data_IF_587447512808
#
_entry.id   IF_587447512808
#
_cell.length_a   1.000
_cell.length_b   1.000
_cell.length_c   1.000
_cell.angle_alpha   90.00
_cell.angle_beta   90.00
_cell.angle_gamma   90.00
#
_symmetry.space_group_name_H-M   'P 1'
#
loop_
_entity.id
_entity.type
_entity.pdbx_description
1 polymer ?
#
# COMPACT_ATOMS: atom_id res chain seq x y z
N UNK A 1 4.32 16.09 -13.13
CA UNK A 1 3.79 15.17 -12.61
C UNK A 1 3.61 15.23 -11.60
N UNK A 2 2.53 15.06 -10.42
CA UNK A 2 2.50 14.99 -9.14
C UNK A 2 3.01 13.63 -8.74
N UNK A 3 4.71 13.82 -7.72
CA UNK A 3 5.35 13.16 -6.88
C UNK A 3 4.05 12.85 -6.04
N UNK A 4 3.14 12.18 -5.59
CA UNK A 4 2.28 12.06 -4.99
C UNK A 4 3.14 10.97 -3.85
N UNK A 5 4.16 11.26 -2.52
CA UNK A 5 4.80 10.51 -2.20
C UNK A 5 3.82 9.51 -1.46
N UNK A 6 3.47 8.03 -1.38
CA UNK A 6 3.19 7.10 -0.45
C UNK A 6 3.30 6.85 0.93
N UNK A 7 2.85 7.53 1.76
CA UNK A 7 3.06 7.63 3.11
C UNK A 7 2.55 6.17 4.07
N UNK A 8 2.80 5.62 5.09
CA UNK A 8 2.56 4.60 5.99
C UNK A 8 1.35 5.00 6.46
N UNK A 9 0.24 4.09 7.05
CA UNK A 9 -0.97 4.50 7.25
C UNK A 9 -1.08 4.51 8.59
N UNK A 10 -0.33 3.78 9.24
CA UNK A 10 -0.35 3.61 10.70
C UNK A 10 0.85 4.52 11.61
N UNK A 11 2.16 5.56 10.94
CA UNK A 11 2.97 5.61 11.39
C UNK A 11 2.80 7.46 10.74
N UNK A 12 2.40 7.72 9.65
CA UNK A 12 2.37 8.50 8.48
C UNK A 12 3.90 8.99 7.94
N UNK A 13 5.09 8.23 8.43
CA UNK A 13 6.31 7.95 7.61
C UNK A 13 5.92 7.75 6.05
N UNK A 14 6.90 8.59 5.37
CA UNK A 14 6.76 9.15 3.76
C UNK A 14 7.58 7.84 3.74
N UNK A 15 7.70 6.83 2.77
CA UNK A 15 7.77 5.59 1.73
C UNK A 15 8.78 5.89 1.00
N UNK A 16 10.02 5.75 1.04
CA UNK A 16 11.25 6.10 0.18
C UNK A 16 11.41 5.54 -1.38
N UNK A 17 11.63 6.03 -2.17
CA UNK A 17 11.85 5.36 -3.90
C UNK A 17 12.26 3.49 -3.43
N UNK A 18 13.46 3.40 -2.64
CA UNK A 18 13.57 2.36 -2.61
C UNK A 18 13.15 1.53 -1.65
N UNK A 19 11.93 1.98 -0.54
CA UNK A 19 11.81 1.41 0.53
C UNK A 19 10.86 0.53 0.24
N UNK A 20 11.05 -1.09 0.85
CA UNK A 20 9.90 -2.18 0.68
C UNK A 20 8.42 -1.58 1.34
N UNK A 21 7.67 -1.41 1.06
CA UNK A 21 6.12 -1.87 1.92
C UNK A 21 5.10 -2.27 1.13
N UNK A 22 4.15 -3.05 2.22
CA UNK A 22 2.72 -3.69 1.50
C UNK A 22 1.98 -2.85 1.37
N UNK A 23 0.94 -3.00 0.46
CA UNK A 23 -0.07 -2.22 -0.11
C UNK A 23 -1.25 -3.09 -0.25
N UNK A 24 -2.20 -2.85 0.71
CA UNK A 24 -3.43 -3.19 0.95
C UNK A 24 -4.65 -2.77 0.36
N UNK A 25 -5.26 -3.17 -0.75
CA UNK A 25 -6.48 -2.67 -1.52
C UNK A 25 -7.64 -3.93 -1.54
N UNK A 26 -8.26 -3.63 -2.09
CA UNK A 26 -9.39 -4.53 -2.26
C UNK A 26 -9.23 -5.32 -3.69
N UNK A 27 -10.02 -6.60 -3.57
CA UNK A 27 -9.95 -7.22 -5.32
C UNK A 27 -10.48 -6.44 -5.81
N UNK A 28 -10.03 -5.96 -7.22
CA UNK A 28 -10.88 -5.31 -8.07
C UNK A 28 -12.05 -5.94 -8.48
N UNK A 29 -12.99 -5.16 -8.94
CA UNK A 29 -14.33 -5.93 -9.48
C UNK A 29 -14.37 -6.16 -11.06
N UNK A 30 -13.03 -5.49 -11.90
CA UNK A 30 -13.06 -5.63 -13.61
C UNK A 30 -11.23 -5.74 -13.46
N UNK A 31 -11.15 -6.98 -14.56
CA UNK A 31 -9.62 -7.07 -14.64
C UNK A 31 -9.18 -6.62 -15.69
N UNK A 32 -8.59 -5.75 -15.85
CA UNK A 32 -7.27 -5.32 -16.68
C UNK A 32 -5.76 -4.56 -15.80
N UNK A 33 -4.93 -4.49 -16.98
CA UNK A 33 -3.68 -4.49 -16.03
C UNK A 33 -3.69 -2.60 -15.85
N UNK A 34 -4.54 -1.81 -16.90
CA UNK A 34 -4.77 -0.64 -16.67
C UNK A 34 -5.15 0.11 -15.38
N UNK A 35 -6.44 -0.61 -15.00
CA UNK A 35 -7.21 -0.32 -14.06
C UNK A 35 -6.50 -0.67 -12.73
N UNK A 36 -5.24 -1.72 -12.79
CA UNK A 36 -5.16 -2.19 -11.73
C UNK A 36 -4.23 -1.31 -11.02
N UNK A 37 -3.64 -0.80 -11.84
CA UNK A 37 -2.41 0.36 -11.81
C UNK A 37 -2.78 1.41 -11.36
N UNK A 38 -4.10 1.98 -11.71
CA UNK A 38 -4.73 3.28 -11.31
C UNK A 38 -5.22 3.08 -9.87
N UNK A 39 -5.75 1.57 -9.79
CA UNK A 39 -6.23 1.24 -8.10
C UNK A 39 -5.69 1.01 -6.60
N UNK A 40 -4.32 0.63 -7.60
CA UNK A 40 -3.45 0.71 -6.51
C UNK A 40 -3.05 2.31 -5.99
N UNK A 41 -2.89 3.04 -6.67
CA UNK A 41 -2.46 4.17 -7.14
C UNK A 41 -3.82 5.24 -5.64
N UNK A 42 -4.97 4.44 -6.16
CA UNK A 42 -5.81 5.55 -5.64
C UNK A 42 -6.19 4.98 -4.68
N UNK A 43 -6.53 3.81 -4.24
CA UNK A 43 -7.00 2.94 -3.40
C UNK A 43 -5.80 2.29 -2.16
N UNK A 44 -4.71 2.24 -2.44
CA UNK A 44 -3.61 1.59 -2.45
C UNK A 44 -3.42 2.20 -0.75
N UNK A 45 -3.67 1.71 0.38
CA UNK A 45 -2.88 1.48 2.04
C UNK A 45 -1.77 1.13 2.09
N UNK A 46 -0.33 1.86 1.61
CA UNK A 46 0.36 1.69 2.32
C UNK A 46 0.93 1.46 3.83
N UNK A 47 1.94 0.52 4.09
CA UNK A 47 2.22 0.46 5.30
C UNK A 47 3.46 -0.24 5.45
N UNK A 48 4.35 0.62 5.86
CA UNK A 48 5.91 0.41 5.34
C UNK A 48 6.38 -0.89 6.93
N UNK A 49 7.55 -1.38 5.99
CA UNK A 49 8.01 -2.90 7.06
C UNK A 49 8.70 -2.86 8.38
N UNK A 50 8.37 -1.57 9.14
CA UNK A 50 8.29 -1.55 10.76
C UNK A 50 6.93 -1.64 11.00
N UNK A 51 5.88 -1.19 10.52
CA UNK A 51 4.84 -1.17 11.26
C UNK A 51 3.93 -2.78 11.13
N UNK A 52 4.78 -3.43 9.78
CA UNK A 52 4.32 -4.56 9.82
C UNK A 52 4.63 -5.79 10.75
N UNK A 53 5.72 -5.69 11.04
CA UNK A 53 6.65 -6.46 12.01
C UNK A 53 5.93 -6.20 13.40
N UNK A 54 4.98 -5.01 13.75
CA UNK A 54 4.58 -4.67 14.44
C UNK A 54 2.71 -5.93 14.95
N UNK A 55 2.69 -6.10 13.87
CA UNK A 55 1.36 -7.00 13.62
C UNK A 55 1.83 -8.49 13.06
N UNK A 56 2.73 -8.77 13.81
CA UNK A 56 2.66 -10.40 13.81
C UNK A 56 1.31 -10.64 14.45
N UNK A 57 0.12 -11.27 13.98
CA UNK A 57 -0.86 -12.34 14.59
C UNK A 57 -2.22 -11.76 14.38
N UNK A 58 -3.01 -11.01 13.26
CA UNK A 58 -4.22 -11.43 13.39
C UNK A 58 -4.39 -11.00 11.96
N UNK A 59 -5.26 -12.18 11.23
CA UNK A 59 -5.99 -11.71 9.87
C UNK A 59 -6.14 -11.91 8.25
N UNK A 60 -4.91 -12.83 8.30
CA UNK A 60 -5.57 -14.05 7.08
C UNK A 60 -5.83 -15.22 7.49
N UNK A 61 -7.01 -15.46 8.36
CA UNK A 61 -8.13 -16.66 8.12
C UNK A 61 -9.14 -15.84 8.01
#
# INVERSE_FOLDING_TARGET
MSLITPTCMYCRKEIGKDEEALVVVPYPKRKGFTEIKAYLDLEGKFICMDCTKREDLAGFQ
#
